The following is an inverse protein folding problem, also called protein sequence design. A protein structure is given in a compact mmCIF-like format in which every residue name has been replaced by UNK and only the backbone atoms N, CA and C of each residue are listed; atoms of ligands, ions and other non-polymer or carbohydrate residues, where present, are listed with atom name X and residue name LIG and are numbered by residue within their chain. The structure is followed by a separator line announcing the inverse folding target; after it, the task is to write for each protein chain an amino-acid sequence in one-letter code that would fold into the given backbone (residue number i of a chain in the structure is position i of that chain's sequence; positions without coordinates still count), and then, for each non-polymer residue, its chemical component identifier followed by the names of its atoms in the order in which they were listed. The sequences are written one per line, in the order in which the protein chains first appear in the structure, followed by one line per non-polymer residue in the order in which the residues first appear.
data_IF_009820459305
#
_entry.id   IF_009820459305
#
_cell.length_a   1.000
_cell.length_b   1.000
_cell.length_c   1.000
_cell.angle_alpha   90.00
_cell.angle_beta   90.00
_cell.angle_gamma   90.00
#
_symmetry.space_group_name_H-M   'P 1'
#
loop_
_entity.id
_entity.type
_entity.pdbx_description
1 polymer ?
#
# COMPACT_ATOMS: atom_id res chain seq x y z
N UNK A 1 -14.38 13.66 21.60
CA UNK A 1 -13.90 12.42 20.88
C UNK A 1 -12.87 12.30 19.53
N UNK A 2 -11.80 11.89 20.08
CA UNK A 2 -11.14 11.91 19.58
C UNK A 2 -11.01 10.72 18.23
N UNK A 3 -11.28 10.93 17.15
CA UNK A 3 -11.91 10.40 15.97
C UNK A 3 -10.68 9.35 15.54
N UNK A 4 -10.47 8.34 15.27
CA UNK A 4 -9.47 7.38 15.09
C UNK A 4 -9.21 7.23 13.52
N UNK A 5 -8.65 7.81 12.34
CA UNK A 5 -8.63 7.89 11.56
C UNK A 5 -8.19 6.18 10.40
N UNK A 6 -8.16 6.21 9.48
CA UNK A 6 -7.39 5.42 8.51
C UNK A 6 -5.94 5.55 8.84
N UNK A 7 -5.43 7.26 8.54
CA UNK A 7 -4.27 7.49 8.52
C UNK A 7 -3.25 7.56 9.74
N UNK A 8 -4.34 7.52 11.11
CA UNK A 8 -3.71 7.29 12.10
C UNK A 8 -3.36 5.77 12.34
N UNK A 9 -4.31 5.15 12.11
CA UNK A 9 -3.86 3.35 12.19
C UNK A 9 -2.42 3.04 11.07
N UNK A 10 -2.31 3.91 9.78
CA UNK A 10 -1.67 3.56 9.26
C UNK A 10 -0.34 4.38 9.95
N UNK A 11 -0.19 5.46 10.42
CA UNK A 11 0.87 5.93 10.91
C UNK A 11 1.53 5.11 12.18
N UNK A 12 0.83 4.35 12.65
CA UNK A 12 0.96 3.82 13.97
C UNK A 12 1.41 2.01 13.72
N UNK A 13 1.06 1.74 12.79
CA UNK A 13 1.55 0.46 12.27
C UNK A 13 3.19 1.14 11.82
N UNK A 14 3.31 1.80 10.75
CA UNK A 14 4.26 2.39 9.92
C UNK A 14 5.65 2.58 11.43
N UNK A 15 5.01 3.60 12.45
CA UNK A 15 5.84 3.46 13.54
C UNK A 15 6.38 2.71 14.31
N UNK A 16 5.48 1.30 14.78
CA UNK A 16 5.84 0.30 15.01
C UNK A 16 6.99 -0.72 14.37
N UNK A 17 6.99 -0.31 12.88
CA UNK A 17 8.11 -0.81 12.79
C UNK A 17 9.30 0.17 12.11
N UNK A 18 9.44 1.24 13.00
CA UNK A 18 10.16 2.22 12.81
C UNK A 18 10.63 3.19 11.12
N UNK A 19 9.52 3.04 10.73
CA UNK A 19 9.24 3.73 9.44
C UNK A 19 8.02 5.07 9.39
N UNK A 20 8.36 5.59 8.80
CA UNK A 20 7.71 7.28 8.52
C UNK A 20 6.83 7.09 7.18
N UNK A 21 5.36 7.77 7.70
CA UNK A 21 4.66 7.65 6.34
C UNK A 21 5.27 9.14 5.37
N UNK A 22 5.15 8.95 3.98
CA UNK A 22 5.31 10.05 2.94
C UNK A 22 4.03 11.48 3.33
N UNK A 23 4.39 12.32 3.47
CA UNK A 23 3.70 13.76 3.39
C UNK A 23 3.05 14.01 2.14
N UNK A 24 1.84 14.13 1.96
CA UNK A 24 1.21 14.15 0.48
C UNK A 24 1.26 13.30 -0.23
N UNK A 25 1.50 12.24 -0.12
CA UNK A 25 1.16 10.78 -1.41
C UNK A 25 -0.14 10.94 -1.53
N UNK A 26 -0.21 10.69 -2.98
CA UNK A 26 -1.92 9.45 -3.23
C UNK A 26 -2.22 8.55 -2.32
N UNK A 27 -1.38 7.62 -2.52
CA UNK A 27 -1.48 6.45 -1.21
C UNK A 27 -0.56 6.65 -0.22
N UNK A 28 -0.58 5.88 0.51
CA UNK A 28 0.15 5.40 1.86
C UNK A 28 1.31 4.78 1.92
N UNK A 29 2.30 5.57 1.19
CA UNK A 29 3.39 5.20 1.36
C UNK A 29 4.75 5.34 2.35
N UNK A 30 5.32 4.64 2.72
CA UNK A 30 6.48 5.17 3.57
C UNK A 30 7.77 5.85 2.78
N UNK A 31 8.69 6.66 3.70
CA UNK A 31 9.65 7.38 3.02
C UNK A 31 10.16 6.72 3.00
N UNK A 32 11.46 6.72 1.49
CA UNK A 32 12.64 5.88 1.29
C UNK A 32 13.05 4.94 2.20
N UNK A 33 13.19 3.93 2.59
CA UNK A 33 13.95 3.18 3.07
C UNK A 33 15.61 2.59 3.03
N UNK A 34 15.58 2.31 1.27
CA UNK A 34 16.99 2.34 1.36
C UNK A 34 17.02 3.11 -0.36
N UNK A 35 18.17 3.09 -0.77
CA UNK A 35 18.47 3.82 -2.28
C UNK A 35 19.82 2.46 -2.75
N UNK A 36 19.33 2.42 -3.60
CA UNK A 36 20.53 1.50 -4.36
C UNK A 36 20.59 2.25 -5.99
N UNK A 37 22.03 2.54 -6.27
CA UNK A 37 22.70 2.44 -7.22
C UNK A 37 23.05 1.17 -7.77
N UNK A 38 22.65 0.93 -9.33
CA UNK A 38 22.58 -0.27 -9.91
C UNK A 38 23.76 0.00 -10.65
N UNK A 39 25.26 -1.14 -10.41
CA UNK A 39 26.25 -1.07 -11.28
C UNK A 39 26.15 -2.31 -11.80
N UNK A 40 27.52 -2.62 -12.98
CA UNK A 40 26.97 -3.66 -13.75
C UNK A 40 27.27 -5.01 -12.50
N UNK A 41 27.98 -4.88 -11.49
CA UNK A 41 27.79 -6.09 -11.05
C UNK A 41 26.14 -6.33 -10.28
N UNK A 42 25.78 -5.38 -9.87
CA UNK A 42 24.06 -5.22 -9.11
C UNK A 42 23.44 -6.09 -10.55
N UNK A 43 23.55 -5.50 -11.86
CA UNK A 43 22.78 -5.89 -13.14
C UNK A 43 23.09 -7.14 -13.26
N UNK A 44 23.98 -7.73 -12.97
CA UNK A 44 24.64 -8.81 -13.51
C UNK A 44 23.74 -10.14 -12.42
N UNK A 45 23.78 -9.69 -11.03
CA UNK A 45 22.86 -10.19 -9.80
C UNK A 45 21.40 -10.55 -10.19
N UNK A 46 21.19 -9.19 -10.35
CA UNK A 46 19.62 -8.86 -10.78
C UNK A 46 19.03 -10.13 -12.16
N UNK A 47 20.30 -9.94 -12.89
CA UNK A 47 19.71 -10.84 -14.22
C UNK A 47 19.84 -12.21 -14.18
N UNK A 48 20.47 -12.71 -13.47
CA UNK A 48 20.57 -13.94 -12.56
C UNK A 48 19.35 -14.53 -11.63
N UNK A 49 18.67 -13.72 -11.14
CA UNK A 49 17.15 -13.73 -10.83
C UNK A 49 16.06 -13.18 -11.50
N UNK A 50 16.30 -13.32 -13.31
CA UNK A 50 15.15 -13.19 -14.14
C UNK A 50 15.00 -11.54 -14.19
N UNK A 51 15.70 -10.54 -13.51
CA UNK A 51 15.35 -9.07 -13.85
C UNK A 51 16.38 -8.82 -14.87
N UNK A 52 15.70 -8.77 -16.23
CA UNK A 52 16.74 -8.36 -17.53
C UNK A 52 16.48 -7.46 -17.66
N UNK A 53 17.76 -6.94 -18.90
CA UNK A 53 17.65 -5.33 -19.34
C UNK A 53 16.64 -5.81 -20.46
N UNK A 54 16.11 -5.44 -20.90
CA UNK A 54 15.07 -5.18 -22.35
C UNK A 54 15.74 -3.83 -22.67
N UNK A 55 16.20 -4.76 -24.53
CA UNK A 55 16.56 -3.34 -25.30
C UNK A 55 14.96 -3.18 -25.97
N UNK A 56 15.11 -1.43 -25.80
CA UNK A 56 14.07 -0.54 -26.73
C UNK A 56 14.46 0.54 -27.62
N UNK A 57 14.56 -0.31 -28.78
CA UNK A 57 14.90 0.48 -29.57
C UNK A 57 13.76 1.57 -30.07
N UNK A 58 12.38 1.13 -30.29
CA UNK A 58 11.35 1.93 -29.81
C UNK A 58 11.58 3.46 -29.33
N UNK A 59 12.10 3.24 -28.13
CA UNK A 59 12.95 4.80 -27.35
C UNK A 59 13.78 5.40 -27.93
N UNK A 60 14.27 5.36 -28.67
CA UNK A 60 15.55 6.05 -29.23
C UNK A 60 16.69 5.69 -28.09
N UNK A 61 17.24 4.44 -27.71
CA UNK A 61 18.19 4.34 -26.68
C UNK A 61 18.15 5.40 -25.30
N UNK A 62 17.10 5.81 -24.97
CA UNK A 62 17.12 6.94 -23.81
C UNK A 62 16.45 6.42 -22.93
N UNK A 63 16.15 5.31 -22.95
CA UNK A 63 15.49 4.62 -21.37
C UNK A 63 16.11 3.09 -21.19
N UNK A 64 16.41 3.14 -20.51
CA UNK A 64 17.27 1.88 -19.89
C UNK A 64 15.96 0.97 -18.91
N UNK A 65 15.45 -0.23 -19.62
CA UNK A 65 14.58 -0.56 -19.18
C UNK A 65 14.91 -1.95 -18.31
N UNK A 66 14.45 -2.41 -17.22
CA UNK A 66 14.61 -3.91 -16.82
C UNK A 66 13.46 -4.28 -16.62
N UNK A 67 13.01 -5.81 -16.41
CA UNK A 67 11.95 -6.29 -16.77
C UNK A 67 12.16 -7.37 -15.63
N UNK A 68 10.67 -7.43 -15.42
CA UNK A 68 11.18 -9.12 -14.09
C UNK A 68 10.40 -9.95 -15.43
N UNK A 69 11.01 -11.33 -15.56
CA UNK A 69 10.58 -12.57 -16.91
C UNK A 69 10.52 -11.65 -18.34
N UNK A 70 11.75 -11.28 -18.73
CA UNK A 70 11.60 -10.78 -19.72
C UNK A 70 10.40 -11.67 -21.02
N UNK A 71 9.67 -11.22 -21.49
CA UNK A 71 8.24 -11.63 -21.72
C UNK A 71 8.76 -11.65 -23.81
N UNK A 72 9.46 -10.77 -24.32
CA UNK A 72 10.07 -10.86 -25.62
C UNK A 72 11.70 -12.38 -25.26
N UNK A 73 11.94 -12.86 -24.62
CA UNK A 73 12.43 -14.25 -24.80
C UNK A 73 11.12 -15.05 -25.22
N UNK A 74 10.07 -15.33 -24.82
CA UNK A 74 9.21 -16.85 -24.87
C UNK A 74 8.70 -15.51 -26.38
N UNK A 75 8.30 -14.62 -26.61
CA UNK A 75 7.46 -13.84 -27.97
C UNK A 75 7.97 -12.50 -28.44
N UNK A 76 8.54 -12.71 -29.03
CA UNK A 76 9.72 -11.11 -30.02
C UNK A 76 8.49 -10.52 -30.20
N UNK A 77 8.48 -8.96 -30.29
CA UNK A 77 7.86 -7.74 -30.42
C UNK A 77 6.80 -7.67 -29.19
N UNK A 78 6.46 -8.25 -28.34
CA UNK A 78 5.75 -8.55 -26.76
C UNK A 78 5.63 -6.92 -26.23
N UNK A 79 5.08 -6.17 -26.05
CA UNK A 79 5.73 -5.41 -24.61
C UNK A 79 5.91 -5.38 -23.81
N UNK A 80 6.31 -5.11 -23.05
CA UNK A 80 6.38 -5.62 -21.72
C UNK A 80 5.90 -4.95 -20.72
N UNK A 81 4.83 -6.07 -19.97
CA UNK A 81 4.50 -5.97 -18.86
C UNK A 81 5.44 -5.73 -17.64
N UNK A 82 5.05 -4.77 -16.41
CA UNK A 82 6.21 -5.25 -14.97
C UNK A 82 7.44 -5.16 -15.77
N UNK A 83 7.91 -3.67 -15.54
CA UNK A 83 9.21 -2.88 -15.69
C UNK A 83 9.66 -1.69 -15.22
N UNK A 84 10.90 -1.55 -15.06
CA UNK A 84 11.44 -0.47 -14.29
C UNK A 84 12.18 0.42 -15.48
N UNK A 85 11.93 1.71 -15.38
CA UNK A 85 12.32 2.75 -16.80
C UNK A 85 13.52 3.42 -15.53
N UNK A 86 14.84 3.71 -16.23
CA UNK A 86 15.34 4.44 -15.84
C UNK A 86 16.10 6.09 -17.17
N UNK A 87 15.87 7.13 -16.73
CA UNK A 87 16.34 8.01 -17.74
C UNK A 87 17.62 8.54 -18.12
N UNK A 88 17.98 8.33 -19.18
CA UNK A 88 19.50 8.67 -19.74
C UNK A 88 18.96 10.29 -18.92
N UNK A 89 20.93 10.39 -18.33
CA UNK A 89 21.05 11.20 -17.71
C UNK A 89 22.25 12.30 -18.25
N UNK A 90 23.33 11.88 -19.50
CA UNK A 90 23.79 12.31 -20.55
C UNK A 90 24.35 11.32 -21.21
N UNK A 91 24.07 12.31 -22.28
CA UNK A 91 24.54 11.40 -23.63
C UNK A 91 26.37 12.04 -23.88
N UNK A 92 27.30 10.89 -24.10
CA UNK A 92 28.61 11.30 -23.87
C UNK A 92 28.71 11.06 -25.51
N UNK A 93 29.66 12.32 -25.98
CA UNK A 93 29.96 12.75 -27.11
C UNK A 93 31.02 11.60 -27.88
N UNK A 94 31.49 10.75 -27.32
CA UNK A 94 32.85 9.93 -27.71
C UNK A 94 32.76 8.67 -27.21
N UNK A 95 32.28 7.75 -27.67
CA UNK A 95 32.41 6.49 -28.15
C UNK A 95 31.23 5.59 -26.88
N UNK A 96 29.74 6.28 -27.26
CA UNK A 96 28.57 5.32 -27.29
C UNK A 96 28.13 5.30 -25.77
N UNK A 97 28.35 5.71 -25.05
CA UNK A 97 28.35 5.45 -23.71
C UNK A 97 27.29 6.48 -22.92
N UNK A 98 25.78 5.97 -23.16
CA UNK A 98 25.03 6.82 -22.40
C UNK A 98 25.21 6.35 -20.99
N UNK A 99 24.62 7.37 -19.84
CA UNK A 99 24.57 7.06 -18.55
C UNK A 99 22.97 7.69 -17.91
N UNK A 100 22.76 6.34 -17.39
CA UNK A 100 21.45 6.45 -17.24
C UNK A 100 21.17 6.55 -15.45
N UNK A 101 20.04 6.82 -14.95
CA UNK A 101 20.13 7.42 -13.76
C UNK A 101 19.42 5.79 -13.35
N UNK A 102 20.25 5.17 -13.17
CA UNK A 102 20.01 3.29 -12.48
C UNK A 102 19.76 3.40 -10.93
N UNK A 103 19.57 4.64 -10.43
CA UNK A 103 18.51 4.68 -9.39
C UNK A 103 17.58 3.62 -8.42
N UNK A 104 17.50 2.59 -7.74
CA UNK A 104 16.58 2.18 -7.16
C UNK A 104 15.59 2.30 -5.89
N UNK A 105 14.75 2.76 -5.75
CA UNK A 105 14.36 3.41 -4.02
C UNK A 105 13.36 2.46 -3.56
N UNK A 106 13.88 1.81 -2.37
CA UNK A 106 12.69 1.02 -1.81
C UNK A 106 11.92 1.53 -0.96
N UNK A 107 10.43 1.43 -0.86
CA UNK A 107 9.65 2.04 0.44
C UNK A 107 9.02 0.45 0.33
N UNK A 108 7.81 1.02 1.28
CA UNK A 108 7.04 0.23 1.70
C UNK A 108 5.15 1.27 1.56
N UNK A 109 4.79 0.22 0.36
CA UNK A 109 3.49 1.06 0.90
C UNK A 109 2.19 0.21 2.17
N UNK A 110 1.38 0.49 2.34
CA UNK A 110 0.75 0.27 3.47
C UNK A 110 -0.83 -0.38 3.13
N UNK A 111 -1.76 -1.36 3.47
CA UNK A 111 -3.10 -1.39 3.13
C UNK A 111 -3.46 -2.43 4.18
N UNK A 112 -4.83 -2.16 4.09
CA UNK A 112 -5.90 -3.19 5.32
C UNK A 112 -5.85 -4.36 4.84
N UNK A 113 -5.53 -5.43 6.04
CA UNK A 113 -5.85 -6.61 5.86
C UNK A 113 -6.95 -6.89 6.95
N UNK A 114 -8.69 -6.88 6.36
CA UNK A 114 -9.65 -7.12 7.58
C UNK A 114 -9.78 -8.40 7.92
N UNK A 115 -9.68 -9.30 6.79
CA UNK A 115 -9.42 -10.89 7.87
C UNK A 115 -9.03 -11.47 9.04
N UNK A 116 -7.52 -10.65 9.02
CA UNK A 116 -6.17 -11.18 9.47
C UNK A 116 -6.13 -9.22 10.67
N UNK A 117 -7.22 -8.82 10.53
CA UNK A 117 -7.36 -7.61 11.41
C UNK A 117 -6.70 -6.49 11.26
N UNK A 118 -5.85 -6.22 10.41
CA UNK A 118 -4.22 -5.74 10.59
C UNK A 118 -3.91 -4.80 9.28
N UNK A 119 -2.67 -4.08 9.46
CA UNK A 119 -2.09 -3.37 8.61
C UNK A 119 -1.25 -4.06 7.47
N UNK A 120 -1.25 -4.50 6.28
CA UNK A 120 -0.50 -5.45 5.21
C UNK A 120 0.48 -4.14 4.90
N UNK A 121 1.86 -4.52 5.51
CA UNK A 121 3.21 -4.21 4.57
C UNK A 121 3.64 -4.83 3.25
N UNK A 122 3.85 -3.90 2.62
CA UNK A 122 3.65 -4.27 0.69
C UNK A 122 5.46 -3.64 0.61
N UNK A 123 6.44 -4.46 0.34
CA UNK A 123 7.75 -4.27 -0.45
C UNK A 123 7.51 -3.02 -1.76
N UNK A 124 8.04 -2.21 -2.01
CA UNK A 124 7.99 -1.39 -3.15
C UNK A 124 9.53 -1.11 -4.08
N UNK A 125 9.62 -1.52 -4.95
CA UNK A 125 11.24 -1.00 -5.36
C UNK A 125 10.79 0.18 -6.47
N UNK A 126 10.88 1.13 -6.40
CA UNK A 126 10.97 2.32 -8.12
C UNK A 126 11.79 2.92 -8.22
N UNK A 127 11.93 2.51 -9.87
CA UNK A 127 12.87 2.78 -11.02
C UNK A 127 13.22 4.44 -11.01
N UNK A 128 13.83 5.31 -11.26
CA UNK A 128 13.92 6.75 -11.53
C UNK A 128 12.43 7.33 -12.20
N UNK A 129 12.37 6.68 -13.38
CA UNK A 129 11.16 7.49 -14.13
C UNK A 129 9.51 6.35 -13.76
N UNK A 130 9.73 5.33 -14.29
CA UNK A 130 8.88 4.25 -14.33
C UNK A 130 8.68 3.04 -12.94
N UNK A 131 7.63 2.54 -12.89
CA UNK A 131 8.04 1.16 -12.29
C UNK A 131 6.82 0.42 -12.06
N UNK A 132 6.64 -1.35 -12.55
CA UNK A 132 6.01 -2.01 -11.80
C UNK A 132 4.51 -1.49 -11.17
N UNK A 133 3.12 -1.79 -11.51
CA UNK A 133 2.25 -1.37 -10.72
C UNK A 133 2.00 -2.68 -10.06
N UNK A 134 2.34 -4.01 -10.65
CA UNK A 134 1.75 -5.19 -10.07
C UNK A 134 2.98 -5.31 -8.82
N UNK A 135 2.62 -6.36 -7.48
CA UNK A 135 3.15 -6.28 -5.98
C UNK A 135 4.39 -7.24 -6.60
N UNK A 136 4.06 -8.27 -7.54
CA UNK A 136 4.96 -9.24 -7.13
C UNK A 136 6.52 -9.34 -7.97
N UNK A 137 6.59 -8.31 -9.40
CA UNK A 137 7.67 -7.75 -9.56
C UNK A 137 8.37 -7.05 -8.83
N UNK A 138 7.42 -6.07 -8.27
CA UNK A 138 7.87 -5.05 -7.31
C UNK A 138 8.85 -5.86 -6.06
N UNK A 139 7.96 -6.82 -5.47
CA UNK A 139 8.81 -7.75 -4.47
C UNK A 139 9.71 -8.41 -5.16
N UNK A 140 9.75 -8.90 -6.01
CA UNK A 140 11.32 -9.85 -6.45
C UNK A 140 12.88 -9.01 -6.94
N UNK A 141 12.41 -7.74 -7.39
CA UNK A 141 13.58 -6.68 -7.21
C UNK A 141 13.84 -6.08 -5.86
N UNK A 142 12.48 -5.90 -5.17
CA UNK A 142 12.67 -5.86 -3.47
C UNK A 142 13.80 -7.20 -3.20
N UNK A 143 13.35 -7.57 -2.80
CA UNK A 143 13.68 -9.18 -2.59
C UNK A 143 15.35 -9.49 -2.79
N UNK A 144 15.80 -9.17 -4.43
CA UNK A 144 17.06 -9.96 -5.08
C UNK A 144 18.16 -8.16 -4.36
N UNK A 145 17.79 -6.98 -4.31
CA UNK A 145 18.32 -6.34 -3.40
C UNK A 145 18.66 -6.62 -2.59
N UNK A 146 17.76 -6.59 -1.35
CA UNK A 146 17.92 -7.09 -0.44
C UNK A 146 18.81 -8.07 0.64
N UNK A 147 18.96 -9.13 -0.08
CA UNK A 147 19.10 -10.40 -0.17
C UNK A 147 20.89 -10.09 -0.14
N UNK A 148 21.49 -9.26 -1.48
CA UNK A 148 22.37 -9.44 -2.06
C UNK A 148 22.90 -8.41 -0.75
N UNK A 149 22.41 -7.42 0.14
CA UNK A 149 22.87 -6.53 0.62
C UNK A 149 22.98 -6.66 2.28
N UNK A 150 24.68 -6.48 3.14
CA UNK A 150 24.63 -6.85 4.51
C UNK A 150 24.15 -6.26 4.83
N UNK A 151 24.21 -4.78 5.16
CA UNK A 151 23.31 -3.30 5.18
C UNK A 151 22.31 -2.94 4.88
N UNK A 152 21.50 -3.95 4.79
CA UNK A 152 19.54 -3.74 4.48
C UNK A 152 19.08 -3.72 5.61
N UNK A 153 18.32 -2.20 5.82
CA UNK A 153 17.60 -2.32 6.94
C UNK A 153 16.94 -3.42 7.87
N UNK A 154 16.36 -3.75 9.27
CA UNK A 154 15.72 -4.80 9.79
C UNK A 154 14.37 -5.05 8.87
N UNK A 155 13.56 -4.00 8.55
CA UNK A 155 12.08 -3.97 8.01
C UNK A 155 12.32 -4.33 6.23
N UNK A 156 13.21 -4.32 5.68
CA UNK A 156 13.52 -4.66 4.29
C UNK A 156 14.05 -6.32 4.73
N UNK A 157 14.76 -6.39 5.36
CA UNK A 157 14.92 -7.99 5.39
C UNK A 157 13.97 -8.83 5.55
N UNK A 158 12.82 -8.21 6.61
CA UNK A 158 11.62 -9.00 6.72
C UNK A 158 11.25 -8.66 6.02
N UNK A 159 10.66 -8.28 5.46
CA UNK A 159 9.83 -7.95 4.04
C UNK A 159 10.45 -9.09 3.09
N UNK A 160 11.63 -8.91 3.10
CA UNK A 160 12.33 -9.97 1.78
C UNK A 160 12.19 -11.33 2.53
N UNK A 161 12.72 -11.81 3.32
CA UNK A 161 12.09 -13.12 3.64
C UNK A 161 10.66 -13.42 3.92
N UNK A 162 9.60 -12.72 3.83
CA UNK A 162 8.19 -12.70 3.82
C UNK A 162 7.77 -13.37 2.35
N UNK A 163 6.95 -14.16 2.30
CA UNK A 163 5.77 -14.29 0.91
C UNK A 163 5.51 -13.01 0.13
N UNK A 164 6.25 -12.10 0.53
CA UNK A 164 5.56 -10.36 -0.29
C UNK A 164 4.79 -9.57 0.54
N UNK A 165 4.07 -10.09 1.68
CA UNK A 165 3.63 -9.19 2.70
C UNK A 165 4.27 -9.37 4.10
N UNK A 166 4.01 -8.21 4.84
CA UNK A 166 3.84 -9.07 6.23
C UNK A 166 2.37 -8.25 6.68
N UNK A 167 2.00 -8.80 7.98
CA UNK A 167 0.71 -8.15 9.02
C UNK A 167 1.23 -7.69 10.02
N UNK A 168 0.81 -6.60 10.40
CA UNK A 168 1.11 -6.53 11.78
C UNK A 168 -0.75 -5.66 12.00
N UNK A 169 -0.75 -7.06 13.26
CA UNK A 169 -2.57 -7.10 13.33
C UNK A 169 -2.73 -5.70 14.40
N UNK A 170 -3.88 -4.90 14.49
CA UNK A 170 -4.48 -4.70 15.55
C UNK A 170 -4.08 -4.82 17.09
N UNK A 171 -3.96 -5.94 17.57
CA UNK A 171 -3.96 -6.48 18.68
C UNK A 171 -1.96 -5.94 19.14
N UNK A 172 -1.38 -6.18 18.13
CA UNK A 172 0.27 -5.85 17.68
C UNK A 172 0.06 -4.54 18.20
N UNK A 173 -0.33 -3.61 17.52
CA UNK A 173 -0.72 -2.09 17.80
C UNK A 173 -1.41 -1.88 19.04
N UNK A 174 -1.73 -2.67 19.93
CA UNK A 174 -2.54 -1.88 21.17
C UNK A 174 -3.71 -1.89 20.80
N UNK A 175 -4.66 -2.00 19.74
CA UNK A 175 -5.94 -1.88 19.18
C UNK A 175 -6.53 -2.83 19.01
N UNK A 176 -6.58 -3.99 19.54
CA UNK A 176 -7.32 -5.23 19.61
C UNK A 176 -8.99 -5.23 19.39
N UNK A 177 -9.47 -4.01 20.31
CA UNK A 177 -10.52 -3.65 20.32
C UNK A 177 -11.77 -2.72 19.42
N UNK A 178 -10.52 -2.13 18.41
CA UNK A 178 -11.04 -1.09 17.37
C UNK A 178 -11.68 -2.09 16.78
N UNK A 179 -12.93 -1.20 15.83
CA UNK A 179 -13.66 -1.12 15.32
C UNK A 179 -14.15 -0.28 13.89
N UNK A 180 -13.81 -0.90 12.74
CA UNK A 180 -14.55 0.06 11.85
C UNK A 180 -15.59 0.24 11.73
N UNK A 181 -16.22 1.87 11.70
CA UNK A 181 -17.09 1.96 11.97
C UNK A 181 -18.24 1.62 11.09
N UNK A 182 -18.26 0.80 10.01
CA UNK A 182 -19.18 0.23 9.04
C UNK A 182 -19.49 -1.36 9.44
N UNK A 183 -18.29 -1.88 9.90
CA UNK A 183 -18.45 -3.18 10.80
C UNK A 183 -19.26 -2.96 12.00
N UNK A 184 -19.21 -2.18 13.11
CA UNK A 184 -19.25 -1.89 14.08
C UNK A 184 -20.95 -1.76 14.00
N UNK A 185 -21.52 -0.63 13.10
CA UNK A 185 -22.85 -0.70 12.27
C UNK A 185 -23.32 -2.10 11.87
N UNK A 186 -22.66 -2.99 10.77
CA UNK A 186 -23.11 -4.37 10.55
C UNK A 186 -23.71 -5.26 12.05
N UNK A 187 -22.79 -4.94 12.51
CA UNK A 187 -23.16 -5.63 14.51
C UNK A 187 -24.09 -5.00 15.04
N UNK A 188 -24.23 -3.97 15.24
CA UNK A 188 -25.40 -3.54 15.50
C UNK A 188 -27.03 -3.70 14.97
N UNK A 189 -26.44 -3.88 13.17
CA UNK A 189 -28.17 -3.82 12.58
C UNK A 189 -28.52 -5.81 13.09
N UNK A 190 -27.34 -6.48 13.62
CA UNK A 190 -27.74 -7.93 13.72
C UNK A 190 -28.68 -8.45 13.01
N UNK A 191 -28.48 -8.63 11.32
CA UNK A 191 -29.43 -9.08 10.42
C UNK A 191 -30.86 -8.35 10.17
N UNK A 192 -31.31 -7.41 10.67
CA UNK A 192 -32.47 -6.81 10.38
C UNK A 192 -32.20 -5.50 9.44
N UNK A 193 -32.83 -6.70 7.99
CA UNK A 193 -32.72 -5.58 6.86
C UNK A 193 -33.14 -3.85 6.76
N UNK A 194 -34.07 -3.94 7.43
CA UNK A 194 -34.75 -2.87 7.43
C UNK A 194 -34.25 -1.75 8.16
N UNK A 195 -33.61 -2.23 9.29
CA UNK A 195 -32.82 -0.75 9.77
C UNK A 195 -31.01 -0.88 9.48
N UNK A 196 -30.69 -2.21 8.75
CA UNK A 196 -29.73 -1.87 7.88
C UNK A 196 -30.03 -0.85 6.50
N UNK A 197 -31.13 -0.89 5.99
CA UNK A 197 -31.33 0.23 4.61
C UNK A 197 -31.38 1.52 5.46
N UNK A 198 -32.09 1.81 6.45
CA UNK A 198 -32.44 2.97 6.93
C UNK A 198 -31.14 3.37 7.16
N UNK A 199 -29.90 2.71 8.10
CA UNK A 199 -28.72 3.04 8.13
C UNK A 199 -28.06 3.67 7.20
N UNK A 200 -27.95 2.93 5.59
CA UNK A 200 -27.42 2.89 4.70
C UNK A 200 -27.74 4.45 3.63
N UNK A 201 -29.09 4.45 3.59
CA UNK A 201 -29.53 6.17 3.22
C UNK A 201 -29.46 7.50 4.00
N UNK A 202 -28.81 6.76 5.42
CA UNK A 202 -28.77 8.55 6.20
C UNK A 202 -30.05 9.11 6.36
N UNK A 203 -31.13 8.15 6.68
CA UNK A 203 -32.28 8.57 7.11
C UNK A 203 -33.08 8.75 8.21
N UNK A 204 -32.14 7.76 9.18
CA UNK A 204 -32.33 7.75 10.47
C UNK A 204 -31.17 7.73 11.10
N UNK A 205 -30.23 7.01 10.94
CA UNK A 205 -29.02 6.30 11.82
C UNK A 205 -28.03 7.66 10.63
N UNK A 206 -27.32 8.41 11.79
CA UNK A 206 -25.60 9.11 11.44
C UNK A 206 -24.57 8.05 11.53
N UNK A 207 -24.83 7.07 10.53
CA UNK A 207 -23.77 6.11 10.61
C UNK A 207 -22.22 6.54 10.00
N UNK A 208 -22.27 7.98 9.23
CA UNK A 208 -21.61 7.91 8.33
C UNK A 208 -20.67 9.64 8.73
N UNK A 209 -19.70 9.24 9.11
CA UNK A 209 -18.99 10.25 9.76
C UNK A 209 -18.80 11.67 8.28
N UNK A 210 -19.97 12.59 8.44
CA UNK A 210 -19.96 13.83 7.65
C UNK A 210 -19.85 13.05 5.97
N UNK A 211 -21.01 13.71 5.66
CA UNK A 211 -20.97 13.32 4.17
C UNK A 211 -20.49 14.03 2.66
N UNK A 212 -18.99 14.86 2.97
CA UNK A 212 -18.29 15.23 2.69
C UNK A 212 -16.75 14.47 2.60
N UNK A 213 -17.02 13.09 3.08
CA UNK A 213 -15.79 12.29 3.18
C UNK A 213 -16.38 10.86 2.37
N UNK A 214 -16.71 10.98 0.85
CA UNK A 214 -16.73 9.93 -0.31
C UNK A 214 -15.53 9.42 -0.36
N UNK A 215 -14.54 9.52 0.16
CA UNK A 215 -12.78 9.00 -0.21
C UNK A 215 -12.92 7.97 0.81
N UNK A 216 -12.46 6.50 -0.32
CA UNK A 216 -11.87 5.61 0.64
C UNK A 216 -10.81 5.89 1.80
N UNK A 217 -10.41 6.91 2.14
CA UNK A 217 -9.15 7.47 2.72
C UNK A 217 -9.56 7.95 4.04
N UNK A 218 -10.96 7.83 4.34
CA UNK A 218 -11.57 8.70 5.60
C UNK A 218 -12.61 7.20 6.47
N UNK A 219 -11.75 6.05 6.27
CA UNK A 219 -12.61 5.47 7.31
C UNK A 219 -12.60 5.28 8.30
N UNK A 220 -13.31 5.37 9.31
CA UNK A 220 -13.12 5.59 10.54
C UNK A 220 -13.20 4.34 11.28
N UNK A 221 -12.49 4.34 12.24
CA UNK A 221 -12.39 3.14 13.42
C UNK A 221 -13.09 3.61 14.79
N UNK A 222 -13.51 3.04 15.29
CA UNK A 222 -13.99 3.04 16.46
C UNK A 222 -12.93 2.80 18.01
N UNK A 223 -12.64 3.84 18.30
CA UNK A 223 -12.04 2.49 19.96
C UNK A 223 -12.44 1.92 20.50
N UNK A 224 -12.61 1.02 21.42
CA UNK A 224 -13.22 0.19 22.28
C UNK A 224 -13.92 0.69 22.72
N UNK A 225 -13.20 1.84 23.99
CA UNK A 225 -14.16 2.39 25.12
C UNK A 225 -15.36 3.48 24.25
N UNK A 226 -14.73 3.64 23.37
CA UNK A 226 -16.06 4.77 22.90
C UNK A 226 -17.32 4.34 22.03
N UNK A 227 -17.40 2.74 21.66
CA UNK A 227 -17.99 2.38 20.83
C UNK A 227 -19.63 1.84 22.07
N UNK A 228 -19.50 1.47 22.79
CA UNK A 228 -20.80 1.70 23.86
C UNK A 228 -21.63 2.52 23.54
N UNK A 229 -21.05 3.80 23.72
CA UNK A 229 -21.70 5.19 23.43
C UNK A 229 -22.42 5.65 21.76
N UNK A 230 -21.64 5.16 20.60
CA UNK A 230 -21.67 5.02 19.47
C UNK A 230 -22.93 4.19 19.49
N UNK A 231 -22.99 3.21 19.77
CA UNK A 231 -24.33 1.97 19.91
C UNK A 231 -25.58 2.55 20.05
N UNK A 232 -25.15 3.30 21.93
CA UNK A 232 -26.78 3.92 22.66
C UNK A 232 -26.80 5.17 21.64
N UNK A 233 -26.67 5.84 20.86
CA UNK A 233 -26.98 6.70 20.20
C UNK A 233 -28.00 6.37 18.93
N UNK A 234 -27.44 5.35 17.92
CA UNK A 234 -27.96 4.65 17.26
C UNK A 234 -29.25 3.77 17.76
N UNK A 235 -29.45 3.42 19.35
CA UNK A 235 -30.30 3.03 19.80
C UNK A 235 -31.38 3.76 20.13
N UNK A 236 -31.26 5.06 20.61
CA UNK A 236 -31.97 6.10 20.62
C UNK A 236 -32.70 6.41 19.27
N UNK A 237 -31.63 6.89 18.54
CA UNK A 237 -32.21 6.85 16.52
C UNK A 237 -33.38 6.43 16.75
N UNK A 238 -33.13 4.78 16.52
CA UNK A 238 -33.88 4.29 16.30
C UNK A 238 -35.26 3.43 17.06
N UNK A 239 -35.40 4.21 18.51
CA UNK A 239 -36.95 3.87 19.52
C UNK A 239 -37.39 5.55 18.76
N UNK A 240 -36.69 6.50 18.60
CA UNK A 240 -37.18 7.90 18.27
C UNK A 240 -38.14 7.62 16.77
N UNK A 241 -37.40 7.22 15.67
CA UNK A 241 -38.04 6.77 14.49
C UNK A 241 -39.37 5.76 14.53
N UNK A 242 -38.93 5.06 15.32
CA UNK A 242 -40.20 4.05 15.77
C UNK A 242 -41.44 4.38 16.36
N UNK A 243 -41.65 5.29 17.63
CA UNK A 243 -42.36 6.47 17.92
C UNK A 243 -43.26 7.29 16.94
N UNK A 244 -42.54 7.57 15.88
CA UNK A 244 -42.33 8.11 14.63
C UNK A 244 -43.98 7.81 13.73
N UNK A 245 -43.61 6.00 13.79
CA UNK A 245 -44.20 5.54 12.81
C UNK A 245 -45.84 4.90 13.81
N UNK A 246 -45.65 5.38 14.84
CA UNK A 246 -46.83 4.84 16.06
C UNK A 246 -48.51 6.25 15.76
N UNK A 247 -48.15 6.81 14.83
CA UNK A 247 -48.87 8.22 14.81
C UNK A 247 -49.99 7.98 13.36
#
# INVERSE_FOLDING_TARGET
MDTFTLLDLLRKAAAHKGLKLLKGASKAYSEPIKMYALDDKSLAMLAERNIKRQDRSDCRNEIFTLVDENPQEKVPGRSPSNYWNFKLLVKLLEGDKSKFDLRVTLSVGFGLNLERRGVMFIPLAHGTFLSPADSLPNFRMFKALVESDADAPEIARELAASDGTIVVTWTELGLGGIRNLSHLFSEFTARNETVAQLGRNGEVFNPDPNPRYQQPGDELFIAEPAQPKVIQAWRTQLNEYRAHLVV
#
